data_IF_600890347226
#
_entry.id   IF_600890347226
#
_cell.length_a   1.000
_cell.length_b   1.000
_cell.length_c   1.000
_cell.angle_alpha   90.00
_cell.angle_beta   90.00
_cell.angle_gamma   90.00
#
_symmetry.space_group_name_H-M   'P 1'
#
loop_
_entity.id
_entity.type
_entity.pdbx_description
1 polymer ?
#
# COMPACT_ATOMS: atom_id res chain seq x y z
N UNK A 1 -19.84 24.76 10.86
CA UNK A 1 -18.40 24.33 10.50
C UNK A 1 -18.38 23.19 11.14
N UNK A 2 -18.43 22.05 10.44
CA UNK A 2 -18.67 20.45 11.12
C UNK A 2 -17.34 19.92 10.23
N UNK A 3 -16.52 19.84 11.21
CA UNK A 3 -15.03 19.11 11.04
C UNK A 3 -15.48 18.01 11.45
N UNK A 4 -16.20 16.95 10.41
CA UNK A 4 -16.29 15.85 10.12
C UNK A 4 -15.15 15.22 9.64
N UNK A 5 -14.07 14.38 11.00
CA UNK A 5 -12.77 13.92 10.56
C UNK A 5 -13.19 12.66 9.51
N UNK A 6 -12.39 13.05 8.59
CA UNK A 6 -12.36 12.15 7.18
C UNK A 6 -12.30 11.06 7.21
N UNK A 7 -11.81 10.38 8.52
CA UNK A 7 -11.31 8.76 8.74
C UNK A 7 -12.37 7.79 8.53
N UNK A 8 -13.70 7.98 8.67
CA UNK A 8 -14.91 7.05 8.04
C UNK A 8 -15.95 7.45 7.88
N UNK A 9 -16.40 8.02 6.75
CA UNK A 9 -17.48 8.90 6.11
C UNK A 9 -18.53 8.00 6.01
N UNK A 10 -18.93 6.59 6.64
CA UNK A 10 -20.11 6.12 6.53
C UNK A 10 -21.37 6.21 5.60
N UNK A 11 -21.57 7.90 5.60
CA UNK A 11 -22.76 8.01 4.61
C UNK A 11 -21.96 7.76 3.56
N UNK A 12 -20.86 8.02 3.17
CA UNK A 12 -19.80 8.20 1.54
C UNK A 12 -20.31 6.77 1.37
N UNK A 13 -19.47 6.05 2.26
CA UNK A 13 -19.68 4.38 1.68
C UNK A 13 -21.15 3.68 1.26
N UNK A 14 -22.51 4.48 2.29
CA UNK A 14 -23.87 4.22 1.71
C UNK A 14 -24.29 4.64 0.53
N UNK A 15 -23.97 5.86 0.01
CA UNK A 15 -23.66 6.74 -1.17
C UNK A 15 -23.42 6.12 -2.27
N UNK A 16 -22.26 5.67 -2.20
CA UNK A 16 -21.09 5.21 -3.32
C UNK A 16 -20.50 3.77 -3.22
N UNK A 17 -21.43 2.61 -3.52
CA UNK A 17 -20.83 1.11 -3.05
C UNK A 17 -20.61 1.03 -3.70
N UNK A 18 -20.42 1.29 -5.50
CA UNK A 18 -19.57 1.10 -6.45
C UNK A 18 -17.81 1.64 -6.59
N UNK A 19 -17.79 2.58 -6.33
CA UNK A 19 -16.54 3.38 -5.63
C UNK A 19 -15.80 2.97 -5.06
N UNK A 20 -16.82 2.56 -3.86
CA UNK A 20 -15.58 1.75 -2.79
C UNK A 20 -15.08 0.20 -3.02
N UNK A 21 -15.80 -0.59 -3.52
CA UNK A 21 -15.68 -1.71 -3.83
C UNK A 21 -14.18 -1.94 -4.94
N UNK A 22 -14.71 -0.66 -6.29
CA UNK A 22 -14.02 -0.37 -6.60
C UNK A 22 -12.26 -0.39 -6.21
N UNK A 23 -12.50 0.50 -5.29
CA UNK A 23 -10.77 1.19 -4.57
C UNK A 23 -10.44 -0.16 -4.00
N UNK A 24 -11.49 -0.57 -3.19
CA UNK A 24 -11.16 -1.65 -2.32
C UNK A 24 -10.27 -2.94 -3.35
N UNK A 25 -10.76 -3.42 -4.47
CA UNK A 25 -10.31 -3.98 -5.48
C UNK A 25 -9.13 -3.54 -5.79
N UNK A 26 -8.68 -2.35 -6.15
CA UNK A 26 -7.80 -1.83 -6.91
C UNK A 26 -6.16 -1.39 -5.57
N UNK A 27 -6.43 -1.86 -4.25
CA UNK A 27 -5.77 -2.09 -3.75
C UNK A 27 -5.56 -3.06 -2.73
N UNK A 28 -6.45 -4.23 -3.28
CA UNK A 28 -5.91 -5.81 -3.29
C UNK A 28 -4.83 -6.20 -3.23
N UNK A 29 -4.14 -5.83 -4.78
CA UNK A 29 -3.19 -5.91 -5.25
C UNK A 29 -1.86 -5.89 -3.94
N UNK A 30 -1.94 -4.56 -3.62
CA UNK A 30 -0.67 -3.50 -2.83
C UNK A 30 -1.13 -4.23 -1.50
N UNK A 31 -1.72 -4.42 -0.82
CA UNK A 31 -2.61 -5.07 0.23
C UNK A 31 -1.95 -6.56 0.49
N UNK A 32 -2.02 -7.07 -0.41
CA UNK A 32 -1.24 -8.62 -0.81
C UNK A 32 0.46 -8.67 -0.34
N UNK A 33 0.80 -7.46 -0.91
CA UNK A 33 2.08 -7.90 -1.50
C UNK A 33 2.77 -7.20 -0.17
N UNK A 34 2.36 -6.60 0.19
CA UNK A 34 2.52 -5.21 1.76
C UNK A 34 2.79 -7.28 2.84
N UNK A 35 1.52 -7.50 2.95
CA UNK A 35 1.42 -8.58 4.36
C UNK A 35 2.85 -9.79 3.91
N UNK A 36 2.48 -10.06 2.39
CA UNK A 36 3.49 -11.07 2.00
C UNK A 36 5.13 -10.75 2.16
N UNK A 37 5.39 -9.77 1.99
CA UNK A 37 7.10 -9.05 2.35
C UNK A 37 6.49 -8.87 3.68
N UNK A 38 5.98 -8.60 4.35
CA UNK A 38 6.33 -8.65 5.84
C UNK A 38 6.21 -9.61 6.66
N UNK A 39 5.81 -10.82 6.24
CA UNK A 39 5.43 -12.19 6.69
C UNK A 39 6.83 -12.84 6.06
N UNK A 40 7.41 -13.08 5.00
CA UNK A 40 8.46 -13.01 4.23
C UNK A 40 9.96 -12.17 5.27
N UNK A 41 9.81 -11.38 5.41
CA UNK A 41 10.46 -10.44 6.46
C UNK A 41 11.07 -11.12 7.53
N UNK A 42 10.18 -11.66 8.53
CA UNK A 42 10.34 -12.25 9.48
C UNK A 42 10.70 -13.56 9.44
N UNK A 43 10.45 -14.68 8.44
CA UNK A 43 11.16 -16.03 7.71
C UNK A 43 12.66 -15.47 7.15
N UNK A 44 12.77 -14.71 6.79
CA UNK A 44 14.20 -14.22 6.22
C UNK A 44 14.91 -14.33 6.93
N UNK A 45 14.70 -12.98 7.72
CA UNK A 45 15.80 -12.56 9.44
C UNK A 45 15.81 -13.82 10.18
N UNK A 46 14.77 -14.65 10.64
CA UNK A 46 15.19 -15.74 11.81
C UNK A 46 15.68 -16.53 10.88
N UNK A 47 15.95 -16.95 9.78
CA UNK A 47 16.82 -17.95 8.49
C UNK A 47 18.59 -17.60 9.12
N UNK A 48 18.38 -16.36 8.84
CA UNK A 48 19.87 -15.42 9.33
C UNK A 48 20.19 -15.74 10.49
N UNK A 49 19.35 -15.80 11.38
CA UNK A 49 19.60 -15.48 12.95
C UNK A 49 19.92 -17.27 13.36
N UNK A 50 19.32 -17.94 12.49
CA UNK A 50 20.24 -19.42 12.69
C UNK A 50 18.73 -20.69 12.79
N UNK A 51 17.35 -19.85 12.65
CA UNK A 51 16.19 -20.86 12.29
C UNK A 51 15.82 -21.53 11.20
N UNK A 52 15.98 -22.09 10.83
CA UNK A 52 15.65 -22.62 9.62
C UNK A 52 13.88 -22.73 9.27
N UNK A 53 12.81 -23.03 10.45
CA UNK A 53 12.07 -23.40 10.42
C UNK A 53 10.84 -22.41 9.54
N UNK A 54 10.64 -21.48 8.89
CA UNK A 54 10.00 -20.79 7.96
C UNK A 54 10.64 -21.22 6.81
N UNK A 55 11.76 -21.39 6.77
CA UNK A 55 12.78 -21.46 5.34
C UNK A 55 12.35 -22.94 4.77
N UNK A 56 12.42 -24.08 5.57
CA UNK A 56 12.03 -25.20 5.56
C UNK A 56 10.23 -25.52 5.31
N UNK A 57 9.40 -24.61 5.19
CA UNK A 57 8.28 -24.33 5.33
C UNK A 57 7.66 -23.50 4.04
N UNK A 58 8.84 -23.61 3.28
CA UNK A 58 8.71 -22.49 1.51
C UNK A 58 8.61 -20.90 2.26
N UNK A 59 8.13 -20.58 3.33
CA UNK A 59 7.97 -19.37 3.54
C UNK A 59 8.57 -17.87 3.43
N UNK A 60 9.59 -17.94 2.82
CA UNK A 60 10.92 -17.17 2.40
C UNK A 60 10.43 -17.41 0.81
N UNK A 61 9.64 -16.12 0.60
CA UNK A 61 8.60 -16.42 -0.64
C UNK A 61 7.36 -14.75 -0.77
N UNK A 62 7.32 -14.06 -1.67
CA UNK A 62 6.53 -12.80 -1.73
C UNK A 62 5.43 -13.26 -2.55
N UNK A 63 5.43 -14.86 -2.42
CA UNK A 63 3.73 -15.45 -3.12
C UNK A 63 2.61 -15.40 -2.20
N UNK A 64 1.77 -14.68 -2.19
CA UNK A 64 0.81 -14.29 -0.89
C UNK A 64 0.10 -15.64 -0.60
N UNK A 65 -0.55 -16.48 -1.62
CA UNK A 65 -1.03 -17.93 -1.57
C UNK A 65 -0.23 -18.40 -0.06
N UNK A 66 0.95 -18.09 0.73
CA UNK A 66 1.96 -19.51 1.39
C UNK A 66 1.59 -18.10 2.37
N UNK A 67 0.60 -17.03 2.54
CA UNK A 67 1.07 -15.99 3.72
C UNK A 67 -0.57 -15.72 3.91
N UNK A 68 -1.56 -16.43 3.31
CA UNK A 68 -3.04 -15.92 3.03
C UNK A 68 -3.85 -17.13 4.19
N UNK A 69 -3.81 -16.65 5.54
CA UNK A 69 -4.98 -17.40 6.18
C UNK A 69 -6.58 -17.02 5.32
N UNK A 70 -7.33 -18.51 5.62
CA UNK A 70 -8.61 -18.59 4.87
C UNK A 70 -9.49 -17.57 5.75
N UNK A 71 -9.45 -17.53 7.16
CA UNK A 71 -10.67 -16.82 7.50
C UNK A 71 -10.22 -15.65 7.08
N UNK A 72 -9.16 -15.13 7.96
CA UNK A 72 -8.24 -14.01 7.82
C UNK A 72 -8.82 -13.20 5.92
N UNK A 73 -8.53 -14.02 5.06
CA UNK A 73 -8.80 -13.29 3.62
C UNK A 73 -10.06 -12.65 3.66
N UNK A 74 -11.05 -14.17 4.45
CA UNK A 74 -12.71 -13.38 4.04
C UNK A 74 -13.49 -12.76 4.87
N UNK A 75 -12.59 -12.22 5.86
CA UNK A 75 -12.68 -11.20 6.81
C UNK A 75 -12.11 -9.67 5.87
N UNK A 76 -10.92 -10.02 5.61
CA UNK A 76 -10.55 -8.75 4.50
C UNK A 76 -11.66 -8.34 3.36
N UNK A 77 -12.15 -9.31 3.23
CA UNK A 77 -13.47 -9.09 1.81
C UNK A 77 -14.79 -8.55 2.19
N UNK A 78 -14.94 -9.17 3.52
CA UNK A 78 -16.05 -8.03 4.40
C UNK A 78 -15.93 -7.46 4.86
N UNK A 79 -15.31 -7.12 6.10
CA UNK A 79 -15.16 -6.42 6.95
C UNK A 79 -13.58 -5.71 6.98
N UNK A 80 -13.64 -5.19 5.35
CA UNK A 80 -12.41 -4.37 5.19
C UNK A 80 -10.96 -4.44 6.16
N UNK A 81 -11.31 -5.66 7.00
CA UNK A 81 -10.36 -6.00 8.08
C UNK A 81 -9.67 -7.53 7.64
N UNK A 82 -8.54 -7.87 8.28
CA UNK A 82 -8.09 -9.45 8.01
C UNK A 82 -6.83 -9.35 8.84
N UNK A 83 -6.17 -10.69 8.88
CA UNK A 83 -5.07 -11.10 9.01
C UNK A 83 -4.33 -12.02 8.06
N UNK A 84 -2.99 -12.45 8.05
CA UNK A 84 -1.88 -13.28 7.41
C UNK A 84 -1.69 -14.25 8.59
N UNK A 85 -1.69 -15.80 7.75
CA UNK A 85 -1.24 -16.53 8.40
C UNK A 85 0.20 -16.83 8.83
N UNK A 86 0.56 -16.14 10.10
CA UNK A 86 1.86 -15.95 10.35
C UNK A 86 2.95 -16.78 10.22
N UNK A 87 4.16 -16.28 10.13
CA UNK A 87 5.38 -17.05 9.64
C UNK A 87 5.72 -17.89 11.17
N UNK A 88 6.02 -19.17 11.19
CA UNK A 88 6.51 -20.10 12.18
C UNK A 88 7.89 -20.10 12.78
N UNK A 89 8.46 -19.28 13.95
CA UNK A 89 9.61 -18.96 14.09
C UNK A 89 9.94 -19.88 15.25
N UNK A 90 10.83 -20.64 15.36
CA UNK A 90 11.57 -21.00 16.69
C UNK A 90 12.90 -20.06 17.17
N UNK A 91 12.52 -19.66 18.64
CA UNK A 91 13.76 -18.26 19.32
C UNK A 91 14.25 -19.55 20.07
N UNK A 92 14.40 -21.28 20.37
CA UNK A 92 15.47 -21.45 20.51
C UNK A 92 16.92 -22.28 19.65
N UNK A 93 16.54 -21.65 18.16
CA UNK A 93 17.44 -21.61 17.10
C UNK A 93 18.10 -20.42 17.11
N UNK A 94 18.32 -19.27 17.78
CA UNK A 94 18.51 -18.30 17.77
C UNK A 94 20.44 -18.60 18.41
N UNK A 95 20.85 -17.93 17.62
CA UNK A 95 22.22 -17.66 17.56
C UNK A 95 22.51 -16.84 18.78
N UNK A 96 21.87 -15.64 19.13
CA UNK A 96 21.33 -14.69 20.36
C UNK A 96 20.28 -13.86 20.92
N UNK A 97 19.65 -14.99 21.74
CA UNK A 97 18.28 -14.93 22.02
C UNK A 97 17.74 -13.36 21.72
N UNK A 98 18.12 -12.93 22.53
CA UNK A 98 17.74 -11.32 22.94
C UNK A 98 17.61 -10.51 21.65
N UNK A 99 18.78 -10.33 21.13
CA UNK A 99 19.22 -9.61 20.05
C UNK A 99 18.48 -10.20 18.55
N UNK A 100 18.40 -11.51 18.39
CA UNK A 100 17.56 -12.13 17.01
C UNK A 100 16.43 -11.36 17.47
N UNK A 101 15.66 -12.46 18.53
CA UNK A 101 14.30 -12.13 18.53
C UNK A 101 13.97 -10.49 18.52
N UNK A 102 14.86 -9.82 18.60
CA UNK A 102 14.36 -8.11 18.51
C UNK A 102 14.34 -7.86 17.14
N UNK A 103 15.42 -8.73 16.28
CA UNK A 103 15.60 -8.72 15.16
C UNK A 103 14.42 -9.11 13.89
N UNK A 104 14.19 -10.32 14.42
CA UNK A 104 12.61 -10.56 13.83
C UNK A 104 11.56 -10.38 13.96
N UNK A 105 11.29 -9.65 15.60
CA UNK A 105 10.21 -8.95 15.73
C UNK A 105 10.15 -7.41 14.79
N UNK A 106 11.22 -6.84 14.52
CA UNK A 106 11.43 -5.34 13.73
C UNK A 106 11.37 -5.87 12.36
N UNK A 107 11.62 -6.77 11.88
CA UNK A 107 11.93 -7.46 10.03
C UNK A 107 10.79 -6.98 9.21
N UNK A 108 9.26 -7.33 9.82
CA UNK A 108 8.15 -7.03 9.56
C UNK A 108 7.78 -5.75 8.45
N UNK A 109 7.84 -5.00 9.98
CA UNK A 109 7.59 -3.20 9.84
C UNK A 109 8.70 -2.62 9.36
N UNK A 110 9.81 -3.44 9.14
CA UNK A 110 11.27 -2.62 7.86
C UNK A 110 11.00 -2.74 7.05
N UNK A 111 10.42 -4.38 6.44
CA UNK A 111 9.75 -4.46 5.38
C UNK A 111 8.97 -3.90 4.52
N UNK A 112 8.21 -3.44 5.36
CA UNK A 112 6.99 -2.57 4.67
C UNK A 112 7.50 -1.10 4.67
N UNK A 113 7.99 -0.81 5.69
CA UNK A 113 8.80 0.49 5.10
C UNK A 113 9.71 0.48 4.15
N UNK A 114 10.49 -0.58 3.62
CA UNK A 114 10.98 -0.93 2.65
C UNK A 114 10.16 -0.66 1.49
N UNK A 115 9.28 -1.03 1.32
CA UNK A 115 8.31 -1.18 0.37
C UNK A 115 7.99 0.03 -0.03
N UNK A 116 7.33 0.67 1.10
CA UNK A 116 6.86 2.15 1.18
C UNK A 116 7.42 2.98 -0.01
N UNK A 117 8.79 3.33 0.85
CA UNK A 117 9.27 4.14 0.74
C UNK A 117 9.91 3.99 -0.94
N UNK A 118 10.36 2.47 -1.45
CA UNK A 118 10.33 2.21 -3.03
C UNK A 118 9.36 2.48 -4.16
N UNK A 119 7.89 2.22 -2.93
CA UNK A 119 6.60 3.03 -4.09
C UNK A 119 6.42 4.42 -4.06
N UNK A 120 6.99 4.92 -3.18
CA UNK A 120 6.74 6.17 -3.73
C UNK A 120 7.72 6.85 -4.23
N UNK A 121 9.07 6.31 -4.43
CA UNK A 121 9.68 6.61 -5.67
C UNK A 121 10.05 6.17 -6.99
N UNK A 122 9.31 5.13 -6.86
CA UNK A 122 8.74 4.29 -8.31
C UNK A 122 6.99 5.45 -8.63
N UNK A 123 6.33 5.67 -7.57
CA UNK A 123 5.43 6.22 -8.22
C UNK A 123 5.98 7.19 -8.57
N UNK A 124 6.50 8.80 -8.04
CA UNK A 124 7.39 10.03 -8.14
C UNK A 124 8.23 9.54 -9.43
N UNK A 125 8.69 8.36 -9.37
CA UNK A 125 9.24 8.25 -10.79
C UNK A 125 8.82 8.75 -12.24
N UNK A 126 7.68 7.32 -11.98
CA UNK A 126 6.47 7.20 -13.15
C UNK A 126 5.51 8.52 -13.50
N UNK A 127 5.42 9.51 -12.63
CA UNK A 127 4.93 10.61 -12.85
C UNK A 127 5.69 11.44 -13.36
N UNK A 128 6.90 11.44 -13.35
CA UNK A 128 8.13 12.37 -13.88
C UNK A 128 8.03 12.60 -15.12
N UNK A 129 8.48 10.80 -15.46
CA UNK A 129 8.20 10.18 -17.06
C UNK A 129 6.77 10.26 -17.98
N UNK A 130 5.62 10.19 -17.05
CA UNK A 130 4.46 10.21 -17.73
C UNK A 130 4.01 11.97 -18.12
N UNK A 131 4.56 12.77 -17.13
CA UNK A 131 4.54 14.31 -17.23
C UNK A 131 5.60 15.14 -18.95
N UNK A 132 6.82 14.32 -18.31
CA UNK A 132 7.36 14.69 -19.48
C UNK A 132 7.29 14.32 -20.83
N UNK A 133 6.62 12.80 -21.24
CA UNK A 133 6.02 12.95 -22.39
C UNK A 133 5.12 13.01 -22.76
N UNK A 134 4.06 13.73 -21.69
CA UNK A 134 3.00 14.44 -22.24
C UNK A 134 3.38 16.03 -22.28
N UNK A 135 4.58 16.66 -22.02
CA UNK A 135 5.06 18.10 -22.48
C UNK A 135 5.73 17.81 -23.97
N UNK A 136 6.15 16.59 -24.08
CA UNK A 136 6.64 16.13 -25.48
C UNK A 136 5.78 16.32 -26.98
N UNK A 137 4.46 16.06 -26.45
CA UNK A 137 3.88 15.82 -27.81
C UNK A 137 2.47 16.95 -27.01
N UNK A 138 2.93 17.82 -28.16
CA UNK A 138 2.47 19.12 -28.45
C UNK A 138 1.69 19.95 -28.50
N UNK A 139 0.24 19.05 -28.90
CA UNK A 139 -0.73 19.62 -29.68
C UNK A 139 -2.24 18.91 -28.22
N UNK A 140 -2.09 17.89 -28.42
CA UNK A 140 -3.17 17.14 -27.21
C UNK A 140 -2.83 17.12 -25.76
N UNK A 141 -1.49 17.20 -25.31
CA UNK A 141 -1.57 17.32 -24.07
C UNK A 141 -1.34 17.91 -23.32
N UNK A 142 -1.70 20.13 -23.60
CA UNK A 142 -1.91 20.82 -23.23
C UNK A 142 -3.19 20.73 -22.60
N UNK A 143 -3.95 19.80 -23.25
CA UNK A 143 -5.21 19.85 -22.87
C UNK A 143 -5.45 19.28 -21.86
N UNK A 144 -4.50 17.93 -22.17
CA UNK A 144 -4.73 16.76 -20.62
C UNK A 144 -4.16 17.80 -19.48
N UNK A 145 -2.99 18.22 -19.89
CA UNK A 145 -2.71 18.42 -18.17
C UNK A 145 -3.25 19.71 -17.71
N UNK A 146 -4.21 20.83 -18.90
CA UNK A 146 -4.92 21.77 -17.97
C UNK A 146 -5.95 21.16 -17.36
N UNK A 147 -6.62 19.49 -18.40
CA UNK A 147 -7.69 19.00 -17.57
C UNK A 147 -6.88 17.96 -16.25
N UNK A 148 -5.74 17.19 -16.34
CA UNK A 148 -5.77 16.44 -15.40
C UNK A 148 -4.84 17.07 -14.51
N UNK A 149 -3.87 18.29 -14.76
CA UNK A 149 -2.97 18.20 -13.92
C UNK A 149 -2.88 19.10 -12.61
N UNK A 150 -4.08 19.58 -12.53
CA UNK A 150 -4.76 20.43 -11.47
C UNK A 150 -4.95 19.13 -10.74
N UNK A 151 -5.82 18.14 -10.78
CA UNK A 151 -6.26 16.85 -10.30
C UNK A 151 -4.94 16.26 -9.61
N UNK A 152 -3.96 16.03 -10.54
CA UNK A 152 -2.71 15.49 -9.70
C UNK A 152 -2.31 16.19 -8.59
N UNK A 153 -2.02 17.53 -8.92
CA UNK A 153 -1.71 18.47 -7.66
C UNK A 153 -2.37 18.19 -6.53
N UNK A 154 -3.93 18.21 -6.65
CA UNK A 154 -4.71 17.96 -5.52
C UNK A 154 -4.38 16.91 -4.62
N UNK A 155 -4.02 15.85 -5.54
CA UNK A 155 -4.09 14.26 -4.82
C UNK A 155 -2.59 14.24 -3.85
N UNK A 156 -1.89 14.95 -4.43
CA UNK A 156 -0.16 15.38 -3.83
C UNK A 156 -0.45 16.34 -2.87
N UNK A 157 -1.66 17.13 -2.78
CA UNK A 157 -1.59 17.87 -1.58
C UNK A 157 -2.38 17.68 -0.05
N UNK A 158 -3.28 16.26 -0.03
CA UNK A 158 -4.06 15.64 0.56
C UNK A 158 -5.25 16.30 0.34
N UNK A 159 -5.90 17.33 -0.12
CA UNK A 159 -7.21 17.88 -0.42
C UNK A 159 -8.50 16.90 -1.34
N UNK A 160 -9.03 16.96 -0.64
CA UNK A 160 -10.92 15.75 -0.68
C UNK A 160 -10.45 16.01 -2.01
N UNK A 161 -10.89 14.56 -2.67
CA UNK A 161 -11.24 14.11 -4.01
C UNK A 161 -12.38 15.03 -4.48
N UNK A 162 -13.06 16.00 -4.77
CA UNK A 162 -14.08 16.65 -5.33
C UNK A 162 -13.48 16.65 -6.66
N UNK A 163 -14.00 16.10 -8.09
CA UNK A 163 -13.72 15.86 -9.09
C UNK A 163 -14.44 17.24 -10.12
N UNK A 164 -13.90 18.48 -9.44
CA UNK A 164 -14.17 19.91 -9.96
C UNK A 164 -12.98 19.64 -11.06
N UNK A 165 -13.62 20.30 -12.38
CA UNK A 165 -12.75 20.36 -13.49
C UNK A 165 -11.92 21.47 -13.39
N UNK A 166 -10.92 21.66 -13.65
CA UNK A 166 -9.76 22.56 -13.84
C UNK A 166 -10.17 24.03 -13.96
N UNK A 167 -11.27 24.16 -14.79
CA UNK A 167 -12.20 25.19 -14.99
C UNK A 167 -12.24 26.16 -13.89
N UNK A 168 -12.55 25.35 -13.05
CA UNK A 168 -13.80 25.89 -11.81
C UNK A 168 -12.34 26.37 -10.61
N UNK A 169 -11.27 25.53 -11.14
CA UNK A 169 -10.06 25.78 -10.05
C UNK A 169 -9.59 27.11 -10.24
N UNK A 170 -9.30 27.46 -11.53
CA UNK A 170 -8.70 29.14 -11.59
C UNK A 170 -9.38 30.34 -11.50
N UNK A 171 -10.61 30.30 -11.36
CA UNK A 171 -11.39 31.07 -10.94
C UNK A 171 -11.68 31.47 -9.51
N UNK A 172 -10.50 30.63 -8.62
CA UNK A 172 -10.52 30.66 -7.44
C UNK A 172 -8.80 31.08 -6.42
N UNK A 173 -8.45 31.14 -7.86
CA UNK A 173 -7.11 31.91 -7.18
C UNK A 173 -7.34 33.37 -6.69
N UNK A 174 -6.69 34.15 -5.90
CA UNK A 174 -6.77 35.33 -5.36
C UNK A 174 -5.39 36.31 -6.12
#
# INVERSE_FOLDING_TARGET
>A
MEDRAVLFNFDAFLAYPKGLILVFLLALPGRLLAISAHEMGHAWVAYKCGDPTARNEGRITLNPMKHLDLMGTLMMVFVVFGWAKPVPVNPRNYKHYRRDDLLVSLAGITMNLILFVTGCVAMYALVGVALSRAAANTSNDAYFLEQYGGQLCYFMKGVDYTYLPVSSVLTYAP
#
